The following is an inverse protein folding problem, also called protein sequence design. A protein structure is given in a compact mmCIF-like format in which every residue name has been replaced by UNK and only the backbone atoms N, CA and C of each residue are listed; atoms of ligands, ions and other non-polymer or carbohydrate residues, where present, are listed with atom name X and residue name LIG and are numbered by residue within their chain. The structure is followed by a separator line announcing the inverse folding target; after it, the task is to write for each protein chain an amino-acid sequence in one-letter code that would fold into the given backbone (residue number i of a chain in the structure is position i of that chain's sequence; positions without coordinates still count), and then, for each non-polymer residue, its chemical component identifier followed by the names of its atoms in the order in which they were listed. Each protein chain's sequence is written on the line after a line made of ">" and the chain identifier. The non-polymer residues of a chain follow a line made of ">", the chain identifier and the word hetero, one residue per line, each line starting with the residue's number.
data_IF_729556788411
#
_entry.id   IF_729556788411
#
_cell.length_a   1.000
_cell.length_b   1.000
_cell.length_c   1.000
_cell.angle_alpha   90.00
_cell.angle_beta   90.00
_cell.angle_gamma   90.00
#
_symmetry.space_group_name_H-M   'P 1'
#
loop_
_entity.id
_entity.type
_entity.pdbx_description
1 polymer ?
#
# COMPACT_ATOMS: atom_id res chain seq x y z
N UNK A 1 2.34 13.56 -24.62
CA UNK A 1 2.11 13.85 -23.03
C UNK A 1 3.71 13.74 -22.23
N UNK A 2 3.92 14.66 -21.63
CA UNK A 2 5.34 14.57 -20.54
C UNK A 2 5.17 13.81 -19.61
N UNK A 3 5.29 12.85 -19.58
CA UNK A 3 5.61 12.36 -17.99
C UNK A 3 6.81 12.13 -17.30
N UNK A 4 6.34 12.75 -15.85
CA UNK A 4 7.25 12.85 -14.85
C UNK A 4 7.52 11.66 -13.93
N UNK A 5 9.16 11.64 -13.90
CA UNK A 5 9.64 10.21 -12.82
C UNK A 5 9.14 10.27 -11.36
N UNK A 6 8.50 10.04 -11.04
CA UNK A 6 8.30 9.97 -9.24
C UNK A 6 9.43 9.48 -8.92
N UNK A 7 10.24 10.37 -7.41
CA UNK A 7 11.13 9.93 -6.60
C UNK A 7 10.94 8.24 -6.12
N UNK A 8 12.19 7.93 -5.95
CA UNK A 8 12.59 6.52 -5.30
C UNK A 8 11.87 6.54 -3.53
N UNK A 9 11.51 5.12 -3.30
CA UNK A 9 11.48 5.23 -2.12
C UNK A 9 12.23 5.07 -1.17
N UNK A 10 12.12 5.21 0.32
CA UNK A 10 13.54 5.00 0.84
C UNK A 10 12.75 4.48 2.21
N UNK A 11 13.43 3.64 3.15
CA UNK A 11 12.90 3.68 4.41
C UNK A 11 12.52 5.05 4.85
N UNK A 12 11.30 4.34 6.13
CA UNK A 12 11.00 5.45 6.96
C UNK A 12 9.57 6.03 5.71
N UNK A 13 9.63 6.30 4.24
CA UNK A 13 8.00 6.40 3.47
C UNK A 13 7.35 6.15 4.12
N UNK A 14 5.75 6.74 3.59
CA UNK A 14 4.44 6.81 3.68
C UNK A 14 4.24 5.93 2.44
N UNK A 15 3.37 5.06 2.41
CA UNK A 15 2.78 4.52 1.04
C UNK A 15 1.37 4.07 1.65
N UNK A 16 0.47 4.58 0.81
CA UNK A 16 -1.27 3.92 0.63
C UNK A 16 -1.70 2.72 -0.06
N UNK A 17 -2.22 1.96 0.69
CA UNK A 17 -2.60 1.01 0.26
C UNK A 17 -4.38 0.61 0.09
N UNK A 18 -4.50 1.42 -1.36
CA UNK A 18 -5.81 1.70 -1.95
C UNK A 18 -6.72 0.58 -2.60
N UNK A 19 -7.85 0.25 -2.46
CA UNK A 19 -8.49 -0.33 -3.01
C UNK A 19 -9.94 -0.01 -4.09
N UNK A 20 -9.62 -0.01 -5.33
CA UNK A 20 -9.70 0.55 -6.57
C UNK A 20 -10.58 -0.49 -7.97
N UNK A 21 -10.55 -1.79 -7.02
CA UNK A 21 -11.36 -2.31 -8.27
C UNK A 21 -11.56 -4.16 -7.28
N UNK A 22 -12.73 -4.58 -7.44
CA UNK A 22 -13.13 -5.94 -6.92
C UNK A 22 -13.25 -7.20 -7.41
N UNK A 23 -12.63 -8.31 -6.58
CA UNK A 23 -13.26 -7.70 -5.71
C UNK A 23 -11.63 -7.38 -4.20
N UNK A 24 -12.42 -6.82 -3.45
CA UNK A 24 -11.88 -6.33 -2.19
C UNK A 24 -11.37 -7.52 -1.35
N UNK A 25 -9.46 -7.49 -1.15
CA UNK A 25 -8.85 -8.29 -0.54
C UNK A 25 -9.49 -8.53 0.80
N UNK A 26 -9.29 -10.01 1.32
CA UNK A 26 -9.70 -10.53 2.74
C UNK A 26 -8.58 -9.67 3.76
N UNK A 27 -9.19 -9.27 5.13
CA UNK A 27 -8.18 -8.90 6.06
C UNK A 27 -7.60 -9.56 6.31
N UNK A 28 -6.85 -10.84 6.15
CA UNK A 28 -5.81 -11.69 6.17
C UNK A 28 -5.02 -11.53 5.00
N UNK A 29 -5.11 -11.33 4.12
CA UNK A 29 -4.60 -10.78 2.41
C UNK A 29 -3.78 -9.25 2.78
N UNK A 30 -4.90 -8.51 3.41
CA UNK A 30 -4.06 -6.92 3.57
C UNK A 30 -2.90 -6.91 4.80
N UNK A 31 -3.27 -7.96 6.10
CA UNK A 31 -2.40 -7.93 6.82
C UNK A 31 -1.36 -8.56 6.54
N UNK A 32 -1.07 -9.41 5.56
CA UNK A 32 0.36 -10.14 5.00
C UNK A 32 0.73 -9.36 4.05
N UNK A 33 0.12 -8.37 3.48
CA UNK A 33 0.67 -7.40 2.54
C UNK A 33 1.45 -6.24 3.55
N UNK A 34 0.39 -5.62 4.35
CA UNK A 34 1.79 -4.47 5.36
C UNK A 34 2.52 -5.01 5.90
N UNK A 35 2.41 -6.30 6.73
CA UNK A 35 4.02 -6.89 7.34
C UNK A 35 5.05 -6.75 6.42
N UNK A 36 4.88 -7.12 5.02
CA UNK A 36 5.99 -7.60 3.83
C UNK A 36 6.25 -6.07 3.27
N UNK A 37 5.42 -4.95 3.27
CA UNK A 37 6.29 -3.69 2.98
C UNK A 37 6.53 -3.38 4.30
N UNK A 38 6.43 -3.45 5.76
CA UNK A 38 6.83 -3.07 6.84
C UNK A 38 8.14 -3.51 7.27
N UNK A 39 8.28 -5.04 5.86
CA UNK A 39 9.92 -5.40 5.99
C UNK A 39 10.84 -4.15 5.22
N UNK A 40 10.17 -3.94 4.22
CA UNK A 40 11.05 -2.78 3.83
C UNK A 40 11.41 -1.18 4.50
N UNK A 41 10.99 -1.37 5.98
CA UNK A 41 10.82 -0.42 6.74
C UNK A 41 9.95 1.16 6.13
N UNK A 42 8.55 0.29 5.44
CA UNK A 42 7.85 1.32 4.93
C UNK A 42 6.86 1.41 6.24
N UNK A 43 6.26 2.82 5.96
CA UNK A 43 4.66 3.07 7.23
C UNK A 43 3.45 2.87 6.20
N UNK A 44 3.04 1.94 6.43
CA UNK A 44 1.71 1.60 5.50
C UNK A 44 0.22 2.17 6.19
N UNK A 45 -0.01 3.13 5.19
CA UNK A 45 -1.63 3.48 5.60
C UNK A 45 -2.79 2.85 5.05
N UNK A 46 -3.59 2.45 5.76
CA UNK A 46 -4.25 1.47 5.12
C UNK A 46 -6.02 2.30 4.96
N UNK A 47 -6.36 2.45 3.38
CA UNK A 47 -7.55 3.29 3.50
C UNK A 47 -9.07 2.04 3.88
N UNK A 48 -10.03 3.14 4.69
CA UNK A 48 -11.05 2.49 5.36
C UNK A 48 -11.95 1.15 4.17
N UNK A 49 -12.17 1.42 3.17
CA UNK A 49 -12.45 0.89 1.97
C UNK A 49 -11.68 -0.20 1.47
N UNK A 50 -10.64 -0.64 1.99
CA UNK A 50 -9.63 -1.96 1.28
C UNK A 50 -10.19 -3.08 2.47
N UNK A 51 -10.77 -2.94 3.23
CA UNK A 51 -11.82 -4.42 3.69
C UNK A 51 -13.24 -3.88 3.38
N UNK A 52 -13.89 -5.23 3.20
CA UNK A 52 -14.78 -5.87 3.55
C UNK A 52 -15.57 -6.02 5.10
#
# INVERSE_FOLDING_TARGET
>A
MNLVKPRRLRPGDRVALVSVSSPVPSRGDVDNMVKCLEAFDLTVDVDENVMD
#
